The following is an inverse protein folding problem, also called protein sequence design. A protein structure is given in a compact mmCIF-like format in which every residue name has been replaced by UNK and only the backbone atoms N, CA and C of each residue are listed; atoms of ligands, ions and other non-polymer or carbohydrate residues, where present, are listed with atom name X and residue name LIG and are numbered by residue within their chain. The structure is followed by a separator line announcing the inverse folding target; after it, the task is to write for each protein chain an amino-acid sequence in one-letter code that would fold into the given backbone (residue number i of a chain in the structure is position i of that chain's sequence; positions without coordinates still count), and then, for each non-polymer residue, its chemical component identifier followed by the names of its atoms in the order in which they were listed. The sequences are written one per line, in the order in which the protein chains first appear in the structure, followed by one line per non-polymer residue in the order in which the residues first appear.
data_IF_934661200234
#
_entry.id   IF_934661200234
#
_cell.length_a   1.000
_cell.length_b   1.000
_cell.length_c   1.000
_cell.angle_alpha   90.00
_cell.angle_beta   90.00
_cell.angle_gamma   90.00
#
_symmetry.space_group_name_H-M   'P 1'
#
loop_
_entity.id
_entity.type
_entity.pdbx_description
1 polymer ?
#
# COMPACT_ATOMS: atom_id res chain seq x y z
N UNK A 1 8.70 48.45 -54.09
CA UNK A 1 9.21 49.78 -53.77
C UNK A 1 8.31 50.47 -52.68
N UNK A 2 9.13 50.51 -51.57
CA UNK A 2 8.72 51.54 -49.93
C UNK A 2 8.09 50.56 -49.30
N UNK A 3 8.70 50.21 -47.97
CA UNK A 3 8.34 50.29 -46.45
C UNK A 3 8.16 51.78 -46.00
N UNK A 4 6.92 51.97 -45.08
CA UNK A 4 7.25 52.33 -43.88
C UNK A 4 5.98 52.04 -42.96
N UNK A 5 6.40 52.20 -41.70
CA UNK A 5 5.53 51.38 -40.64
C UNK A 5 4.57 52.92 -39.93
N UNK A 6 3.60 52.57 -39.09
CA UNK A 6 3.04 53.58 -38.00
C UNK A 6 2.40 53.16 -37.03
N UNK A 7 2.94 52.24 -35.96
CA UNK A 7 2.51 52.53 -34.90
C UNK A 7 0.91 52.45 -34.61
N UNK A 8 0.36 51.71 -33.11
CA UNK A 8 -0.55 51.85 -32.01
C UNK A 8 -0.83 52.71 -31.59
N UNK A 9 -1.77 53.50 -30.36
CA UNK A 9 -2.68 52.35 -29.53
C UNK A 9 -3.94 52.83 -29.35
N UNK A 10 -4.80 51.83 -28.48
CA UNK A 10 -5.90 52.11 -27.78
C UNK A 10 -6.18 51.39 -26.69
N UNK A 11 -5.64 51.44 -25.31
CA UNK A 11 -5.94 50.79 -24.51
C UNK A 11 -7.43 51.35 -23.52
N UNK A 12 -7.63 50.50 -22.47
CA UNK A 12 -8.83 51.78 -21.53
C UNK A 12 -10.19 50.98 -21.63
N UNK A 13 -10.94 50.35 -20.79
CA UNK A 13 -10.65 49.90 -19.00
C UNK A 13 -11.44 48.24 -19.00
N UNK A 14 -10.86 47.61 -18.26
CA UNK A 14 -10.95 47.40 -16.45
C UNK A 14 -12.49 47.83 -16.08
N UNK A 15 -13.34 47.27 -15.31
CA UNK A 15 -13.27 46.22 -13.96
C UNK A 15 -14.26 45.50 -13.79
N UNK A 16 -14.10 44.36 -13.02
CA UNK A 16 -15.13 43.65 -12.25
C UNK A 16 -15.27 42.33 -12.03
N UNK A 17 -14.35 41.91 -10.65
CA UNK A 17 -14.26 40.47 -10.34
C UNK A 17 -14.88 40.90 -9.08
N UNK A 18 -15.46 40.13 -8.07
CA UNK A 18 -15.19 38.56 -7.58
C UNK A 18 -16.24 37.64 -7.39
N UNK A 19 -15.86 36.65 -6.82
CA UNK A 19 -16.35 35.42 -6.60
C UNK A 19 -17.86 34.62 -6.84
N UNK A 20 -18.14 33.66 -6.47
CA UNK A 20 -18.11 32.78 -5.93
C UNK A 20 -17.91 31.04 -6.43
N UNK A 21 -16.83 30.71 -6.24
CA UNK A 21 -17.09 28.95 -6.96
C UNK A 21 -18.65 28.28 -5.58
N UNK A 22 -18.72 26.84 -5.99
CA UNK A 22 -18.08 26.06 -5.88
C UNK A 22 -18.23 24.54 -6.18
N UNK A 23 -16.85 24.51 -6.90
CA UNK A 23 -15.93 23.57 -7.26
C UNK A 23 -16.74 22.09 -6.50
N UNK A 24 -17.02 21.36 -7.25
CA UNK A 24 -17.49 19.72 -6.77
C UNK A 24 -16.50 19.20 -6.12
N UNK A 25 -16.34 18.69 -4.81
CA UNK A 25 -15.63 17.27 -4.87
C UNK A 25 -15.84 16.92 -4.53
N UNK A 26 -15.55 15.77 -5.83
CA UNK A 26 -14.94 14.44 -5.79
C UNK A 26 -13.28 14.14 -5.87
N UNK A 27 -12.96 13.99 -5.01
CA UNK A 27 -11.45 13.66 -4.75
C UNK A 27 -10.94 12.39 -5.82
N UNK A 28 -10.57 13.03 -6.55
CA UNK A 28 -9.01 12.54 -6.91
C UNK A 28 -8.79 11.41 -5.90
N UNK A 29 -9.42 10.32 -6.09
CA UNK A 29 -8.43 9.13 -5.73
C UNK A 29 -7.03 8.86 -5.85
N UNK A 30 -6.35 9.90 -5.86
CA UNK A 30 -4.39 9.76 -5.53
C UNK A 30 -4.32 8.62 -4.72
N UNK A 31 -4.34 7.55 -4.84
CA UNK A 31 -3.39 6.36 -4.02
C UNK A 31 -2.02 7.11 -4.00
N UNK A 32 -2.09 7.56 -3.04
CA UNK A 32 -0.70 7.98 -2.84
C UNK A 32 0.26 6.88 -2.50
N UNK A 33 1.36 7.31 -3.17
CA UNK A 33 2.49 6.54 -3.49
C UNK A 33 2.57 5.04 -2.42
N UNK A 34 2.73 3.83 -3.15
CA UNK A 34 3.53 2.98 -2.51
C UNK A 34 4.79 3.36 -1.55
N UNK A 35 4.82 2.94 -0.44
CA UNK A 35 6.13 3.16 -0.13
C UNK A 35 6.99 2.59 -0.73
N UNK A 36 8.24 3.53 -1.08
CA UNK A 36 9.23 3.20 -1.58
C UNK A 36 10.07 1.99 -1.10
N UNK A 37 10.78 1.57 -1.43
CA UNK A 37 11.64 0.10 -0.87
C UNK A 37 12.40 0.62 -0.21
N UNK A 38 12.53 1.75 0.38
CA UNK A 38 13.66 2.75 1.23
C UNK A 38 12.30 3.09 3.07
N UNK A 39 11.67 2.98 2.79
CA UNK A 39 10.64 3.33 3.99
C UNK A 39 10.17 2.13 4.97
N UNK A 40 10.95 1.26 4.13
CA UNK A 40 10.55 -0.42 5.44
C UNK A 40 11.82 -0.56 5.76
N UNK A 41 12.13 -0.77 6.81
CA UNK A 41 13.41 -0.76 7.85
C UNK A 41 13.06 -2.83 7.74
N UNK A 42 13.30 -3.03 6.89
CA UNK A 42 13.47 -4.42 6.35
C UNK A 42 15.18 -4.96 6.27
N UNK A 43 15.01 -5.56 7.78
CA UNK A 43 16.21 -6.19 8.02
C UNK A 43 17.01 -6.46 6.39
N UNK A 44 18.39 -5.83 6.01
CA UNK A 44 18.99 -6.56 4.86
C UNK A 44 19.44 -8.41 4.99
N UNK A 45 18.71 -8.46 4.27
CA UNK A 45 18.59 -10.06 4.07
C UNK A 45 19.69 -10.42 3.52
N UNK A 46 21.02 -10.18 4.64
CA UNK A 46 22.39 -10.78 4.01
C UNK A 46 22.26 -12.23 3.68
N UNK A 47 22.51 -12.39 2.29
CA UNK A 47 22.92 -13.73 1.66
C UNK A 47 24.06 -14.69 2.41
N UNK A 48 23.20 -16.02 2.73
CA UNK A 48 23.66 -16.33 3.44
C UNK A 48 24.97 -17.21 2.58
N UNK A 49 26.41 -16.69 2.95
CA UNK A 49 27.34 -16.94 2.45
C UNK A 49 27.92 -17.97 3.14
N UNK A 50 27.53 -19.62 2.84
CA UNK A 50 28.02 -21.16 3.31
C UNK A 50 30.21 -20.91 3.55
N UNK A 51 30.64 -19.88 3.29
CA UNK A 51 32.26 -19.56 3.27
C UNK A 51 32.09 -18.92 4.10
N UNK A 52 31.56 -18.12 4.54
CA UNK A 52 31.51 -16.96 6.33
C UNK A 52 31.43 -18.04 7.52
N UNK A 53 30.40 -18.66 6.94
CA UNK A 53 30.52 -19.33 7.94
C UNK A 53 31.04 -20.78 8.78
N UNK A 54 31.74 -21.11 7.56
CA UNK A 54 32.69 -22.42 8.00
C UNK A 54 34.24 -21.31 8.52
N UNK A 55 34.51 -20.43 7.70
CA UNK A 55 35.79 -19.85 7.90
C UNK A 55 36.17 -19.33 9.37
N UNK A 56 34.70 -19.10 10.04
CA UNK A 56 34.66 -18.86 11.32
C UNK A 56 35.04 -19.50 12.51
N UNK A 57 35.16 -21.21 11.82
CA UNK A 57 35.21 -22.21 12.71
C UNK A 57 36.97 -22.32 12.88
N UNK A 58 37.73 -22.08 11.83
CA UNK A 58 39.04 -22.52 11.96
C UNK A 58 40.24 -21.43 12.75
N UNK A 59 39.51 -19.99 13.03
CA UNK A 59 40.13 -19.12 13.58
C UNK A 59 39.86 -18.30 14.68
N UNK A 60 39.71 -19.03 16.01
CA UNK A 60 39.74 -17.78 17.47
C UNK A 60 40.97 -17.85 17.86
N UNK A 61 40.80 -16.42 17.34
CA UNK A 61 41.87 -15.36 18.32
C UNK A 61 41.26 -14.01 17.95
N UNK A 62 40.66 -13.82 19.56
CA UNK A 62 40.57 -12.42 20.65
C UNK A 62 40.61 -11.26 19.31
N UNK A 63 39.90 -10.93 19.48
CA UNK A 63 40.14 -9.26 19.21
C UNK A 63 38.41 -8.85 19.87
N UNK A 64 38.58 -8.01 21.17
CA UNK A 64 37.62 -7.53 21.74
C UNK A 64 37.28 -6.06 20.98
N UNK A 65 36.00 -6.08 20.53
CA UNK A 65 35.19 -4.62 20.23
C UNK A 65 34.26 -4.65 20.91
N UNK A 66 34.04 -3.34 21.71
CA UNK A 66 32.93 -3.65 22.60
C UNK A 66 31.91 -1.99 21.68
N UNK A 67 30.85 -1.83 21.30
CA UNK A 67 29.77 -1.32 21.62
C UNK A 67 28.15 -1.44 21.32
N UNK A 68 27.95 -1.04 22.47
CA UNK A 68 26.64 -0.62 22.97
C UNK A 68 25.11 -1.24 22.48
N UNK A 69 23.80 -1.24 22.96
CA UNK A 69 23.77 -1.03 24.22
C UNK A 69 22.87 -2.13 24.83
N UNK A 70 21.92 -3.20 25.53
CA UNK A 70 21.46 -3.61 26.07
C UNK A 70 21.81 -4.10 27.66
N UNK A 71 20.87 -3.24 28.80
CA UNK A 71 21.30 -3.84 29.82
C UNK A 71 20.95 -5.27 30.26
N UNK A 72 21.76 -5.73 30.96
CA UNK A 72 21.78 -6.49 32.10
C UNK A 72 22.83 -6.63 32.99
N UNK A 73 22.49 -5.80 33.96
CA UNK A 73 23.51 -5.54 35.03
C UNK A 73 23.41 -7.37 35.81
N UNK A 74 24.70 -8.09 35.43
CA UNK A 74 25.64 -8.63 36.02
C UNK A 74 27.23 -8.78 36.53
N UNK A 75 26.95 -8.40 37.70
CA UNK A 75 28.06 -7.81 38.95
C UNK A 75 29.24 -9.06 38.38
N UNK A 76 29.98 -8.49 38.03
CA UNK A 76 31.54 -9.08 38.09
C UNK A 76 32.27 -8.80 39.39
N UNK A 77 32.39 -9.88 39.93
CA UNK A 77 33.60 -10.44 40.95
C UNK A 77 34.40 -11.06 40.90
N UNK A 78 35.34 -9.91 40.46
CA UNK A 78 36.83 -10.57 39.66
C UNK A 78 37.35 -11.41 41.40
N UNK A 79 37.85 -12.28 40.73
CA UNK A 79 38.25 -13.54 41.92
C UNK A 79 39.06 -14.56 41.36
N UNK A 80 40.65 -14.23 40.77
CA UNK A 80 41.08 -15.47 40.31
C UNK A 80 41.60 -16.81 41.37
N UNK A 81 41.37 -17.79 40.55
CA UNK A 81 41.82 -19.13 41.44
C UNK A 81 41.67 -19.78 40.11
N UNK A 82 42.85 -20.80 40.28
CA UNK A 82 43.31 -21.67 38.93
C UNK A 82 42.60 -22.76 39.23
N UNK A 83 41.48 -22.90 38.69
CA UNK A 83 40.58 -24.34 38.84
C UNK A 83 39.52 -24.52 37.87
N UNK A 84 40.21 -25.38 36.96
CA UNK A 84 38.36 -25.74 36.12
C UNK A 84 37.77 -24.79 34.69
N UNK A 85 39.12 -24.15 33.66
CA UNK A 85 38.59 -23.94 32.67
C UNK A 85 37.52 -24.46 31.37
N UNK A 86 37.16 -25.89 32.00
CA UNK A 86 36.59 -27.11 31.14
C UNK A 86 35.19 -26.35 31.74
N UNK A 87 34.95 -27.10 33.31
CA UNK A 87 33.34 -26.58 33.56
C UNK A 87 32.63 -24.95 33.33
N UNK A 88 33.83 -24.09 33.37
CA UNK A 88 33.15 -22.47 33.11
C UNK A 88 32.77 -22.50 31.71
N UNK A 89 33.63 -22.72 30.32
CA UNK A 89 33.51 -23.21 29.53
C UNK A 89 31.98 -23.68 29.12
N UNK A 90 31.66 -25.39 29.55
CA UNK A 90 30.77 -25.78 29.76
C UNK A 90 29.35 -25.27 30.16
N UNK A 91 29.25 -24.26 31.14
CA UNK A 91 28.37 -23.48 31.44
C UNK A 91 27.82 -22.47 30.67
N UNK A 92 28.71 -21.60 29.80
CA UNK A 92 28.61 -20.72 28.51
C UNK A 92 28.48 -21.13 27.76
N UNK A 93 28.05 -22.67 27.37
CA UNK A 93 27.70 -23.34 26.05
C UNK A 93 26.03 -23.43 26.45
N UNK A 94 26.43 -23.96 27.81
CA UNK A 94 24.88 -24.37 28.37
C UNK A 94 23.88 -22.81 28.39
N UNK A 95 24.04 -22.15 28.72
CA UNK A 95 23.73 -20.48 28.47
C UNK A 95 23.60 -19.89 27.38
N UNK A 96 24.22 -20.17 26.64
CA UNK A 96 23.93 -20.22 24.75
C UNK A 96 22.74 -20.74 24.41
N UNK A 97 23.53 -22.27 24.65
CA UNK A 97 21.39 -23.08 24.17
C UNK A 97 20.42 -22.86 24.49
N UNK A 98 20.61 -22.39 26.01
CA UNK A 98 19.25 -22.00 26.68
C UNK A 98 18.42 -20.38 25.95
N UNK A 99 19.79 -19.25 25.48
CA UNK A 99 19.19 -18.25 24.70
C UNK A 99 18.90 -18.90 23.36
N UNK A 100 19.43 -19.64 22.47
CA UNK A 100 19.07 -20.50 21.52
C UNK A 100 18.01 -20.77 21.73
N UNK A 101 17.38 -22.00 23.07
CA UNK A 101 16.01 -22.41 22.65
C UNK A 101 14.80 -21.27 23.58
N UNK A 102 15.16 -20.20 24.08
CA UNK A 102 14.30 -19.52 24.49
C UNK A 102 13.85 -18.47 23.04
N UNK A 103 15.06 -18.25 22.59
CA UNK A 103 13.98 -17.35 21.20
C UNK A 103 13.80 -17.73 20.22
N UNK A 104 14.22 -19.30 19.88
CA UNK A 104 13.21 -20.36 18.58
C UNK A 104 11.79 -20.61 19.16
N UNK A 105 11.23 -20.76 20.56
CA UNK A 105 10.12 -20.83 21.39
C UNK A 105 9.42 -19.72 21.11
N UNK A 106 9.97 -18.45 21.22
CA UNK A 106 9.57 -16.98 20.61
C UNK A 106 8.89 -17.10 19.62
N UNK A 107 9.95 -17.36 18.61
CA UNK A 107 9.51 -17.19 17.18
C UNK A 107 8.50 -18.50 16.65
N UNK A 108 8.40 -19.23 17.74
CA UNK A 108 7.35 -20.12 17.16
C UNK A 108 6.10 -19.65 17.48
N UNK A 109 5.97 -19.06 18.84
CA UNK A 109 4.88 -18.49 19.22
C UNK A 109 4.07 -17.62 18.16
N UNK A 110 5.49 -16.68 18.27
CA UNK A 110 4.92 -15.43 16.95
C UNK A 110 4.39 -15.82 15.91
N UNK A 111 4.78 -16.99 15.27
CA UNK A 111 4.44 -18.20 13.88
C UNK A 111 3.01 -18.56 14.14
N UNK A 112 2.83 -19.01 15.46
CA UNK A 112 1.35 -19.59 15.79
C UNK A 112 0.16 -18.55 16.09
N UNK A 113 0.49 -17.39 16.24
CA UNK A 113 -0.54 -16.25 16.40
C UNK A 113 -0.66 -15.35 15.39
N UNK A 114 0.22 -15.62 14.24
CA UNK A 114 0.28 -15.26 12.91
C UNK A 114 -0.91 -16.06 11.90
N UNK A 115 -0.61 -17.16 12.26
CA UNK A 115 -1.81 -17.94 12.08
C UNK A 115 -3.21 -17.78 12.35
N UNK A 116 -3.31 -17.92 13.40
CA UNK A 116 -4.23 -17.36 14.18
C UNK A 116 -4.89 -16.21 13.45
N UNK A 117 -4.39 -15.18 13.67
CA UNK A 117 -4.45 -14.14 12.84
C UNK A 117 -4.77 -14.52 11.48
N UNK A 118 -4.34 -15.45 10.47
CA UNK A 118 -4.65 -15.32 9.15
C UNK A 118 -5.85 -16.52 9.20
N UNK A 119 -6.15 -17.13 10.11
CA UNK A 119 -7.36 -17.85 9.84
C UNK A 119 -8.58 -16.79 10.29
N UNK A 120 -8.86 -15.62 11.29
CA UNK A 120 -9.50 -14.47 11.58
C UNK A 120 -10.24 -14.23 10.13
N UNK A 121 -9.01 -13.45 9.20
CA UNK A 121 -9.29 -12.84 7.94
C UNK A 121 -10.08 -13.78 6.89
N UNK A 122 -10.04 -14.88 7.03
CA UNK A 122 -10.47 -15.90 6.21
C UNK A 122 -11.91 -15.86 6.33
N UNK A 123 -12.93 -16.12 4.90
CA UNK A 123 -14.15 -16.48 5.46
C UNK A 123 -14.46 -17.96 5.78
N UNK A 124 -14.04 -18.35 6.46
CA UNK A 124 -14.22 -19.24 7.60
C UNK A 124 -15.74 -19.72 8.02
N UNK A 125 -16.37 -20.20 7.34
CA UNK A 125 -17.60 -20.96 7.49
C UNK A 125 -17.36 -22.61 8.27
N UNK A 126 -16.17 -22.80 8.84
CA UNK A 126 -15.84 -23.62 9.31
C UNK A 126 -16.70 -23.84 11.30
N UNK A 127 -16.94 -24.79 11.55
CA UNK A 127 -17.76 -25.34 12.75
C UNK A 127 -17.00 -26.08 13.04
N UNK A 128 -16.28 -25.43 14.48
CA UNK A 128 -15.47 -26.63 15.31
C UNK A 128 -14.09 -26.84 15.26
N UNK A 129 -13.84 -27.41 13.79
CA UNK A 129 -12.35 -27.95 13.70
C UNK A 129 -11.41 -27.07 12.76
N UNK A 130 -10.03 -27.28 13.60
CA UNK A 130 -9.42 -26.90 12.98
C UNK A 130 -8.49 -27.04 12.24
N UNK A 131 -8.17 -26.33 11.18
CA UNK A 131 -7.36 -26.29 9.78
C UNK A 131 -6.32 -27.05 9.64
N UNK A 132 -5.87 -27.40 8.95
CA UNK A 132 -4.23 -28.14 9.17
C UNK A 132 -3.27 -26.54 8.54
N UNK A 133 -2.20 -26.20 9.08
CA UNK A 133 -1.24 -25.59 7.98
C UNK A 133 -1.30 -25.12 7.11
N UNK A 134 -1.09 -26.22 6.03
CA UNK A 134 -1.18 -26.34 4.51
C UNK A 134 -2.30 -25.68 3.96
N UNK A 135 -3.16 -26.74 4.53
CA UNK A 135 -4.76 -25.97 3.77
C UNK A 135 -5.27 -24.40 4.79
N UNK A 136 -4.86 -23.79 5.62
CA UNK A 136 -5.01 -22.62 5.94
C UNK A 136 -4.57 -21.98 4.81
N UNK A 137 -2.84 -21.76 4.23
CA UNK A 137 -1.86 -21.39 3.10
C UNK A 137 -2.64 -21.49 2.22
N UNK A 138 -3.05 -22.75 1.47
CA UNK A 138 -4.12 -22.95 0.28
C UNK A 138 -5.37 -21.85 0.27
N UNK A 139 -6.07 -22.12 1.60
CA UNK A 139 -7.67 -21.30 1.45
C UNK A 139 -7.00 -19.74 1.02
N UNK A 140 -5.88 -19.06 2.25
CA UNK A 140 -5.20 -17.91 2.18
C UNK A 140 -5.04 -16.91 0.34
N UNK A 141 -4.43 -18.25 0.08
CA UNK A 141 -3.95 -17.76 -1.45
C UNK A 141 -5.45 -17.74 -2.24
N UNK A 142 -5.87 -18.69 -2.14
CA UNK A 142 -7.37 -19.08 -3.03
C UNK A 142 -8.75 -17.87 -2.59
N UNK A 143 -8.36 -17.35 -1.15
CA UNK A 143 -9.23 -16.30 -1.10
C UNK A 143 -8.93 -14.77 -1.63
N UNK A 144 -7.13 -14.68 -1.65
CA UNK A 144 -6.81 -13.31 -2.21
C UNK A 144 -6.95 -13.63 -3.68
N UNK A 145 -6.87 -14.41 -4.68
CA UNK A 145 -7.74 -14.82 -5.70
C UNK A 145 -9.12 -14.33 -6.26
N UNK A 146 -9.80 -14.60 -4.98
CA UNK A 146 -11.26 -14.50 -5.52
C UNK A 146 -11.35 -13.24 -4.87
N UNK A 147 -10.78 -12.37 -4.19
CA UNK A 147 -11.17 -11.00 -4.01
C UNK A 147 -10.39 -10.20 -5.30
N UNK A 148 -9.48 -10.61 -5.78
CA UNK A 148 -8.79 -10.10 -6.84
C UNK A 148 -9.71 -9.90 -8.11
N UNK A 149 -10.34 -11.38 -8.59
CA UNK A 149 -11.35 -11.02 -9.28
C UNK A 149 -12.64 -10.88 -8.97
N UNK A 150 -12.83 -10.64 -7.75
CA UNK A 150 -14.33 -9.68 -7.54
C UNK A 150 -14.00 -8.37 -7.58
N UNK A 151 -12.86 -7.72 -7.35
CA UNK A 151 -12.61 -6.47 -7.79
C UNK A 151 -12.75 -6.03 -9.11
N UNK A 152 -12.00 -6.57 -10.26
CA UNK A 152 -11.78 -6.62 -11.13
C UNK A 152 -13.55 -6.38 -11.77
N UNK A 153 -14.00 -7.78 -11.21
CA UNK A 153 -15.61 -7.98 -11.71
C UNK A 153 -16.17 -6.41 -11.83
N UNK A 154 -15.82 -5.56 -10.22
CA UNK A 154 -16.97 -4.61 -9.99
C UNK A 154 -16.17 -3.62 -11.18
N UNK A 155 -15.10 -3.34 -10.98
CA UNK A 155 -14.13 -2.13 -11.76
C UNK A 155 -15.19 -2.69 -13.21
N UNK A 156 -15.09 -3.33 -13.41
CA UNK A 156 -15.52 -4.06 -15.13
C UNK A 156 -17.03 -3.19 -14.91
N UNK A 157 -18.01 -3.16 -14.14
CA UNK A 157 -19.55 -3.09 -14.27
C UNK A 157 -19.92 -1.51 -13.74
N UNK A 158 -18.95 -0.99 -12.77
CA UNK A 158 -18.88 0.52 -12.58
C UNK A 158 -18.48 0.82 -14.06
N UNK A 159 -17.42 0.26 -14.89
CA UNK A 159 -17.25 0.76 -16.51
C UNK A 159 -18.23 1.06 -16.98
N UNK A 160 -18.66 -0.14 -17.00
CA UNK A 160 -20.31 -0.53 -17.96
C UNK A 160 -21.28 0.74 -17.65
N UNK A 161 -21.21 0.74 -16.56
CA UNK A 161 -22.57 1.40 -15.88
C UNK A 161 -22.23 3.00 -15.95
N UNK A 162 -21.02 3.34 -15.44
CA UNK A 162 -20.65 4.85 -16.19
C UNK A 162 -20.78 5.06 -17.70
N UNK A 163 -20.40 4.05 -18.56
CA UNK A 163 -20.74 4.28 -19.73
C UNK A 163 -22.46 4.41 -20.47
N UNK A 164 -22.56 3.73 -19.71
CA UNK A 164 -24.27 3.74 -20.07
C UNK A 164 -24.83 5.19 -19.33
N UNK A 165 -24.55 5.71 -18.45
CA UNK A 165 -24.65 6.96 -17.84
C UNK A 165 -24.00 8.33 -18.88
N UNK A 166 -23.32 7.97 -19.14
CA UNK A 166 -23.01 8.95 -20.55
C UNK A 166 -23.86 8.67 -21.58
N UNK A 167 -23.90 8.06 -22.09
CA UNK A 167 -24.55 7.70 -23.31
C UNK A 167 -26.12 8.22 -22.97
N UNK A 168 -26.70 7.65 -22.27
CA UNK A 168 -28.12 8.65 -21.60
C UNK A 168 -28.51 9.84 -21.30
N UNK A 169 -27.08 10.63 -20.79
CA UNK A 169 -27.09 12.02 -20.39
C UNK A 169 -26.78 12.23 -22.11
N UNK A 170 -25.92 12.15 -22.67
CA UNK A 170 -25.76 12.50 -24.39
C UNK A 170 -27.15 12.40 -24.90
N UNK A 171 -27.68 11.41 -25.08
CA UNK A 171 -29.58 11.43 -25.74
C UNK A 171 -30.31 12.03 -25.13
N UNK A 172 -30.20 12.61 -23.65
CA UNK A 172 -31.37 13.28 -23.10
C UNK A 172 -30.94 14.73 -23.48
N UNK A 173 -30.02 15.28 -23.77
CA UNK A 173 -29.58 16.24 -23.81
C UNK A 173 -29.71 16.30 -25.84
N UNK A 174 -29.83 15.62 -26.61
CA UNK A 174 -30.16 15.67 -27.77
C UNK A 174 -31.32 16.11 -27.80
N UNK A 175 -32.26 14.93 -26.99
CA UNK A 175 -33.80 15.57 -26.71
C UNK A 175 -34.11 16.80 -26.61
N UNK A 176 -33.80 17.23 -25.64
CA UNK A 176 -33.78 18.41 -24.91
C UNK A 176 -33.66 19.55 -26.06
N UNK A 177 -32.38 19.31 -26.69
CA UNK A 177 -32.07 20.50 -28.24
C UNK A 177 -33.21 20.20 -28.87
N UNK A 178 -33.89 18.88 -29.36
CA UNK A 178 -34.41 18.71 -30.67
C UNK A 178 -36.25 19.69 -29.95
N UNK A 179 -36.73 19.44 -28.47
CA UNK A 179 -37.68 19.77 -28.17
C UNK A 179 -37.64 21.44 -28.12
N UNK A 180 -36.78 22.34 -27.92
CA UNK A 180 -36.65 23.54 -28.13
C UNK A 180 -36.69 24.18 -29.64
N UNK A 181 -35.49 23.27 -30.46
CA UNK A 181 -36.12 23.69 -32.25
C UNK A 181 -37.22 23.08 -32.39
N UNK A 182 -38.02 22.45 -32.25
CA UNK A 182 -39.58 22.08 -32.49
C UNK A 182 -40.69 23.11 -31.74
N UNK A 183 -39.99 23.52 -30.56
CA UNK A 183 -41.13 24.97 -29.75
C UNK A 183 -40.47 26.23 -30.72
N UNK A 184 -39.17 26.31 -31.08
CA UNK A 184 -38.78 28.01 -31.75
C UNK A 184 -39.88 27.68 -33.66
N UNK A 185 -39.45 26.45 -33.87
CA UNK A 185 -40.23 26.32 -35.55
C UNK A 185 -41.68 26.21 -35.40
N UNK A 186 -42.61 25.87 -34.29
CA UNK A 186 -43.70 26.16 -34.06
C UNK A 186 -44.10 27.53 -34.11
N UNK A 187 -43.59 28.13 -33.23
CA UNK A 187 -43.76 29.68 -32.75
C UNK A 187 -43.60 30.56 -34.21
N UNK A 188 -42.23 30.38 -34.79
CA UNK A 188 -42.30 31.08 -36.44
C UNK A 188 -43.26 30.73 -37.33
N UNK A 189 -43.50 29.08 -36.87
CA UNK A 189 -45.23 29.03 -38.00
C UNK A 189 -45.96 29.73 -37.63
N UNK A 190 -46.89 29.80 -36.39
CA UNK A 190 -47.12 30.62 -36.08
C UNK A 190 -47.16 32.41 -36.42
N UNK A 191 -46.36 32.58 -35.96
CA UNK A 191 -45.60 34.50 -36.80
C UNK A 191 -46.02 34.65 -38.59
N UNK A 192 -45.67 33.57 -38.83
CA UNK A 192 -45.71 33.50 -40.41
C UNK A 192 -47.24 33.55 -40.90
N UNK A 193 -48.33 32.62 -40.19
CA UNK A 193 -49.33 32.40 -40.71
C UNK A 193 -50.05 33.69 -40.05
N UNK A 194 -50.01 34.85 -39.21
CA UNK A 194 -50.77 35.87 -38.75
C UNK A 194 -50.38 36.71 -40.24
N UNK A 195 -49.41 36.71 -40.75
CA UNK A 195 -49.48 37.81 -41.90
C UNK A 195 -48.47 39.09 -41.07
N UNK A 196 -47.25 38.64 -41.67
CA UNK A 196 -46.11 39.61 -41.78
C UNK A 196 -45.76 39.97 -43.50
#
# INVERSE_FOLDING_TARGET
MYSIDNSQPSQVSQIISPSHSPSSPLSLLEYRDSPTADELDVPEFFQYSKEKYESAKSGCKRRRKSTRDEQCETSSMDGGDDVDDNVSTMSQVEFRRQIHIQSEQKRRAEIKDGFEELRRQLPTTYTGRKLSKAVLLQKAVSHMKNMQRKESFLLDEINRLTQTCVYLNAELEKEKRMGTLYRQKQTLDKIYAIGL
#
